data_IF_842025127802
#
_entry.id   IF_842025127802
#
_cell.length_a   1.000
_cell.length_b   1.000
_cell.length_c   1.000
_cell.angle_alpha   90.00
_cell.angle_beta   90.00
_cell.angle_gamma   90.00
#
_symmetry.space_group_name_H-M   'P 1'
#
loop_
_entity.id
_entity.type
_entity.pdbx_description
1 polymer ?
#
# COMPACT_ATOMS: atom_id res chain seq x y z
N UNK A 1 -13.30 17.80 -11.49
CA UNK A 1 -13.56 16.61 -11.97
C UNK A 1 -12.59 15.80 -10.80
N UNK A 2 -13.71 14.59 -9.86
CA UNK A 2 -13.72 13.91 -9.44
C UNK A 2 -12.60 12.85 -10.17
N UNK A 3 -11.64 12.97 -8.98
CA UNK A 3 -10.03 11.53 -9.68
C UNK A 3 -11.09 10.16 -9.91
N UNK A 4 -11.55 9.71 -10.79
CA UNK A 4 -12.33 8.47 -11.04
C UNK A 4 -11.22 7.23 -10.02
N UNK A 5 -11.36 6.31 -8.93
CA UNK A 5 -10.44 5.70 -8.29
C UNK A 5 -9.92 4.42 -9.59
N UNK A 6 -11.02 3.94 -10.20
CA UNK A 6 -10.35 3.32 -11.31
C UNK A 6 -9.54 3.62 -12.39
N UNK A 7 -8.82 4.48 -12.21
CA UNK A 7 -7.77 4.83 -13.19
C UNK A 7 -6.44 4.33 -12.67
N UNK A 8 -5.81 3.28 -13.89
CA UNK A 8 -4.62 2.85 -13.31
C UNK A 8 -3.68 3.63 -13.00
N UNK A 9 -3.61 5.08 -14.04
CA UNK A 9 -2.28 5.54 -14.12
C UNK A 9 -2.33 6.59 -12.52
N UNK A 10 -3.57 6.56 -11.58
CA UNK A 10 -3.30 7.04 -9.90
C UNK A 10 -2.50 6.47 -9.33
N UNK A 11 -2.95 4.61 -9.47
CA UNK A 11 -2.49 3.93 -8.69
C UNK A 11 -0.63 3.35 -9.14
N UNK A 12 -0.49 3.34 -10.45
CA UNK A 12 1.47 3.98 -10.83
C UNK A 12 1.89 4.93 -10.07
N UNK A 13 1.18 6.68 -9.87
CA UNK A 13 1.95 7.40 -9.41
C UNK A 13 1.78 7.33 -8.07
N UNK A 14 1.30 6.76 -7.25
CA UNK A 14 1.31 6.35 -5.93
C UNK A 14 2.02 5.11 -5.09
N UNK A 15 2.15 4.32 -6.71
CA UNK A 15 3.27 3.17 -6.35
C UNK A 15 5.11 3.80 -6.35
N UNK A 16 5.04 4.37 -7.62
CA UNK A 16 6.40 5.34 -7.69
C UNK A 16 7.09 5.94 -6.95
N UNK A 17 6.27 6.68 -5.56
CA UNK A 17 6.66 7.15 -4.83
C UNK A 17 7.37 5.83 -3.50
N UNK A 18 6.33 5.32 -3.36
CA UNK A 18 6.72 4.39 -1.78
C UNK A 18 8.12 3.48 -2.47
N UNK A 19 7.98 3.05 -3.88
CA UNK A 19 8.99 2.41 -4.62
C UNK A 19 10.55 3.26 -4.71
N UNK A 20 10.59 4.30 -4.66
CA UNK A 20 11.67 5.36 -4.23
C UNK A 20 12.24 5.17 -3.09
N UNK A 21 11.22 4.91 -1.81
CA UNK A 21 11.81 5.06 -0.59
C UNK A 21 11.98 3.51 -0.47
N UNK A 22 11.83 2.54 -1.06
CA UNK A 22 12.03 1.38 -0.89
C UNK A 22 13.41 0.60 -1.93
N UNK A 23 14.29 1.76 -3.02
CA UNK A 23 14.97 1.49 -3.42
C UNK A 23 16.28 2.37 -3.18
N UNK A 24 16.14 3.93 -2.34
CA UNK A 24 16.93 4.66 -2.15
C UNK A 24 17.69 4.47 -0.77
N UNK A 25 18.77 5.14 -0.28
CA UNK A 25 19.07 4.76 0.77
C UNK A 25 18.62 5.10 1.90
N UNK A 26 17.52 5.07 2.21
CA UNK A 26 16.48 5.77 3.08
C UNK A 26 16.83 5.10 5.10
N UNK A 27 17.16 6.25 5.55
CA UNK A 27 17.24 5.46 7.56
C UNK A 27 16.48 5.27 8.14
N UNK A 28 14.81 5.09 7.69
CA UNK A 28 13.90 4.38 7.72
C UNK A 28 13.67 2.64 7.05
N UNK A 29 13.60 2.13 8.01
CA UNK A 29 13.15 0.39 7.91
C UNK A 29 11.75 0.81 7.22
N UNK A 30 11.49 0.74 6.17
CA UNK A 30 10.24 0.91 5.54
C UNK A 30 9.80 -0.86 5.26
N UNK A 31 8.45 -1.46 5.27
CA UNK A 31 7.52 -2.17 4.82
C UNK A 31 6.84 -1.86 3.80
N UNK A 32 6.55 -2.16 2.90
CA UNK A 32 5.35 -2.14 1.76
C UNK A 32 4.30 -3.28 1.59
N UNK A 33 2.79 -2.89 2.17
CA UNK A 33 1.57 -3.92 1.40
C UNK A 33 1.27 -3.17 0.02
N UNK A 34 1.04 -3.62 -0.95
CA UNK A 34 0.33 -3.44 -1.81
C UNK A 34 -0.82 -4.27 -2.63
N UNK A 35 -1.82 -3.86 -2.22
CA UNK A 35 -2.94 -4.64 -3.10
C UNK A 35 -3.73 -3.77 -4.23
N UNK A 36 -3.58 -4.60 -5.38
CA UNK A 36 -4.03 -3.87 -6.50
C UNK A 36 -4.60 -5.37 -7.01
N UNK A 37 -5.59 -5.17 -8.12
CA UNK A 37 -5.96 -5.92 -9.15
C UNK A 37 -5.27 -6.18 -10.29
N UNK A 38 -4.74 -7.17 -10.99
CA UNK A 38 -4.49 -7.74 -12.10
C UNK A 38 -2.92 -6.87 -12.13
N UNK A 39 -2.35 -7.09 -11.44
CA UNK A 39 -0.73 -6.24 -11.05
C UNK A 39 0.29 -6.35 -12.39
N UNK A 40 0.54 -7.92 -12.73
CA UNK A 40 1.42 -7.59 -13.86
C UNK A 40 0.96 -7.04 -15.42
N UNK A 41 -0.53 -7.38 -15.52
CA UNK A 41 -1.34 -6.72 -16.51
C UNK A 41 -0.86 -4.76 -16.47
N UNK A 42 -1.60 -4.94 -15.08
CA UNK A 42 -2.15 -3.27 -15.17
C UNK A 42 -0.23 -2.44 -14.80
N UNK A 43 0.47 -2.85 -13.94
CA UNK A 43 2.20 -2.38 -14.09
C UNK A 43 3.02 -3.11 -14.70
N UNK A 44 3.33 -4.37 -15.38
CA UNK A 44 3.98 -5.15 -15.69
C UNK A 44 4.76 -5.76 -15.34
N UNK A 45 5.29 -6.88 -15.57
CA UNK A 45 6.51 -7.76 -15.19
C UNK A 45 7.55 -7.22 -14.30
N UNK A 46 8.34 -5.95 -15.35
CA UNK A 46 9.14 -5.78 -14.13
C UNK A 46 8.97 -4.92 -12.64
N UNK A 47 8.20 -4.45 -12.77
CA UNK A 47 7.70 -3.75 -11.37
C UNK A 47 7.53 -5.03 -10.64
N UNK A 48 6.46 -6.15 -10.91
CA UNK A 48 6.44 -7.22 -10.01
C UNK A 48 8.05 -8.19 -9.79
N UNK A 49 9.28 -8.05 -11.14
CA UNK A 49 10.04 -8.72 -10.32
C UNK A 49 11.22 -7.88 -9.44
N UNK A 50 10.67 -6.44 -9.76
CA UNK A 50 11.80 -5.67 -8.45
C UNK A 50 11.21 -5.81 -7.18
N UNK A 51 9.87 -5.81 -6.97
CA UNK A 51 9.11 -6.00 -6.08
C UNK A 51 9.60 -7.47 -5.17
N UNK A 52 9.61 -8.14 -6.03
CA UNK A 52 10.00 -9.95 -5.67
C UNK A 52 11.71 -9.91 -5.15
N UNK A 53 12.33 -9.27 -5.87
CA UNK A 53 13.52 -9.19 -5.16
C UNK A 53 13.86 -8.32 -3.64
N UNK A 54 13.22 -8.29 -3.31
CA UNK A 54 12.85 -7.25 -1.77
C UNK A 54 12.37 -9.01 -0.99
N UNK A 55 13.00 -8.81 0.35
CA UNK A 55 12.38 -9.75 1.87
C UNK A 55 10.63 -9.80 1.38
N UNK A 56 9.93 -11.00 1.64
CA UNK A 56 8.64 -10.78 2.00
C UNK A 56 8.17 -10.17 3.36
N UNK A 57 9.10 -10.34 4.33
CA UNK A 57 8.70 -9.55 5.64
C UNK A 57 8.47 -7.96 5.15
N UNK A 58 9.49 -7.29 3.90
CA UNK A 58 9.78 -5.94 3.99
C UNK A 58 8.45 -5.73 2.67
N UNK A 59 8.18 -6.48 1.46
CA UNK A 59 7.27 -5.99 0.94
C UNK A 59 6.33 -7.63 0.22
N UNK A 60 5.18 -7.01 0.75
CA UNK A 60 4.05 -7.66 0.74
C UNK A 60 3.06 -7.25 -0.58
N UNK A 61 2.72 -8.02 -1.91
CA UNK A 61 2.03 -8.01 -2.52
C UNK A 61 0.91 -9.19 -2.93
N UNK A 62 0.08 -8.50 -2.85
CA UNK A 62 -1.37 -8.90 -2.70
C UNK A 62 -2.23 -8.59 -4.28
N UNK A 63 -2.55 -9.69 -5.47
CA UNK A 63 -3.14 -9.46 -6.33
C UNK A 63 -4.19 -9.93 -6.27
N UNK A 64 -5.60 -9.18 -6.06
CA UNK A 64 -6.80 -9.15 -5.83
C UNK A 64 -7.27 -9.23 -7.23
N UNK A 65 -7.04 -9.89 -8.30
CA UNK A 65 -7.74 -10.80 -9.22
C UNK A 65 -7.36 -12.37 -9.43
N UNK A 66 -5.96 -12.57 -8.56
CA UNK A 66 -5.58 -14.04 -8.09
C UNK A 66 -6.21 -14.48 -7.02
N UNK A 67 -6.07 -13.47 -6.06
CA UNK A 67 -6.10 -13.61 -4.46
C UNK A 67 -7.63 -13.65 -4.24
N UNK A 68 -7.86 -13.04 -4.61
CA UNK A 68 -9.67 -11.85 -4.41
C UNK A 68 -9.46 -10.93 -3.25
N UNK A 69 -10.30 -10.15 -3.32
CA UNK A 69 -9.95 -9.04 -1.99
C UNK A 69 -9.88 -8.80 -0.73
N UNK A 70 -8.53 -8.74 0.02
CA UNK A 70 -8.55 -9.02 1.10
C UNK A 70 -9.38 -7.93 2.20
N UNK A 71 -9.28 -8.04 3.55
CA UNK A 71 -9.84 -7.28 4.19
C UNK A 71 -8.33 -6.23 4.49
N UNK A 72 -8.27 -5.16 3.53
CA UNK A 72 -7.17 -4.32 3.59
C UNK A 72 -7.00 -3.66 4.82
N UNK A 73 -7.46 -3.45 5.67
CA UNK A 73 -7.36 -2.56 6.93
C UNK A 73 -6.99 -3.75 7.94
N UNK A 74 -7.64 -4.65 7.65
CA UNK A 74 -7.17 -6.21 9.19
C UNK A 74 -5.67 -6.67 8.67
N UNK A 75 -5.53 -6.89 7.31
CA UNK A 75 -4.26 -6.88 6.74
C UNK A 75 -2.88 -5.51 7.14
N UNK A 76 -3.30 -3.83 7.32
CA UNK A 76 -2.38 -3.16 7.54
C UNK A 76 -2.47 -3.08 9.21
N UNK A 77 -3.31 -3.90 10.01
CA UNK A 77 -2.77 -3.33 11.18
C UNK A 77 -1.98 -4.48 11.88
N UNK A 78 -2.46 -5.83 11.20
CA UNK A 78 -1.56 -7.17 11.45
C UNK A 78 0.29 -6.72 10.92
N UNK A 79 0.32 -5.99 9.56
CA UNK A 79 1.59 -5.74 9.15
C UNK A 79 1.93 -5.28 9.87
N UNK A 80 1.93 -3.94 10.02
CA UNK A 80 2.05 -2.66 11.37
C UNK A 80 2.75 -3.63 12.70
N UNK A 81 1.36 -4.39 13.44
CA UNK A 81 2.00 -5.03 14.35
C UNK A 81 3.15 -5.73 14.16
N UNK A 82 3.25 -6.39 13.07
CA UNK A 82 4.42 -7.47 12.99
C UNK A 82 5.80 -6.75 12.85
N UNK A 83 5.38 -5.91 11.85
CA UNK A 83 6.56 -4.85 11.53
C UNK A 83 7.42 -3.82 12.55
N UNK A 84 6.14 -4.06 13.76
CA UNK A 84 6.63 -3.12 14.89
C UNK A 84 6.73 -0.88 14.30
N UNK A 85 5.94 -0.94 13.42
CA UNK A 85 5.72 0.44 12.62
C UNK A 85 5.61 1.47 13.56
N UNK A 86 6.23 2.30 13.90
CA UNK A 86 6.14 3.60 14.47
C UNK A 86 4.68 4.23 13.70
N UNK A 87 4.73 4.11 12.27
CA UNK A 87 3.68 4.87 11.28
C UNK A 87 3.42 4.07 10.33
N UNK A 88 1.97 4.35 9.71
CA UNK A 88 1.23 3.85 8.84
C UNK A 88 1.22 4.91 7.97
N UNK A 89 1.71 4.95 6.47
CA UNK A 89 1.21 5.75 5.55
C UNK A 89 0.57 4.92 4.52
N UNK A 90 -0.59 5.26 4.06
CA UNK A 90 -1.71 4.90 3.33
C UNK A 90 -1.96 5.86 1.86
N UNK A 91 -1.93 5.00 0.71
CA UNK A 91 -2.65 5.75 -0.36
C UNK A 91 -2.97 5.13 -1.00
N UNK A 92 -4.51 5.11 -0.93
CA UNK A 92 -6.04 4.60 -1.34
C UNK A 92 -6.98 5.64 -1.79
N UNK A 93 -7.98 4.80 -2.45
CA UNK A 93 -9.09 5.68 -2.49
C UNK A 93 -9.56 5.86 -1.85
N UNK A 94 -10.62 7.19 -1.52
CA UNK A 94 -11.14 7.35 0.32
C UNK A 94 -11.55 7.00 0.96
N UNK A 95 -12.66 6.09 0.34
CA UNK A 95 -13.05 4.85 1.74
C UNK A 95 -11.85 3.96 2.37
N UNK A 96 -11.02 3.21 0.99
CA UNK A 96 -9.84 2.29 1.67
C UNK A 96 -8.93 3.19 2.64
N UNK A 97 -9.09 4.22 2.42
CA UNK A 97 -7.64 5.19 2.70
C UNK A 97 -8.21 5.79 4.53
N UNK A 98 -9.50 5.70 4.47
CA UNK A 98 -10.38 6.20 5.53
C UNK A 98 -10.14 4.61 6.36
N UNK A 99 -10.71 3.85 6.00
CA UNK A 99 -10.96 2.01 6.86
C UNK A 99 -9.46 1.68 7.18
N UNK A 100 -8.21 2.04 6.46
CA UNK A 100 -6.99 1.59 7.22
C UNK A 100 -7.08 2.96 8.61
N UNK A 101 -7.15 3.96 8.40
CA UNK A 101 -6.60 5.08 8.93
C UNK A 101 -7.27 4.61 10.13
N UNK A 102 -8.62 4.52 10.15
CA UNK A 102 -9.63 4.25 11.46
C UNK A 102 -8.77 2.98 12.03
N UNK A 103 -8.82 1.81 11.55
CA UNK A 103 -8.21 0.40 11.80
C UNK A 103 -7.22 0.80 12.69
N UNK A 104 -6.17 1.50 12.25
CA UNK A 104 -4.60 1.25 12.92
C UNK A 104 -4.63 2.43 14.17
N UNK A 105 -5.76 3.25 13.81
CA UNK A 105 -5.87 4.12 14.89
C UNK A 105 -6.78 3.66 16.21
N UNK A 106 -8.03 2.78 15.73
CA UNK A 106 -8.33 1.74 16.60
C UNK A 106 -7.28 0.91 17.92
N UNK A 107 -6.43 0.37 16.82
CA UNK A 107 -5.15 -0.39 17.47
C UNK A 107 -3.71 0.12 17.75
N UNK A 108 -4.11 1.88 18.33
CA UNK A 108 -3.14 2.31 18.55
C UNK A 108 -2.12 2.57 18.03
N UNK A 109 -1.98 2.30 16.80
CA UNK A 109 -1.11 2.67 15.73
C UNK A 109 -1.08 3.76 15.07
N UNK A 110 -0.05 5.35 15.28
CA UNK A 110 -0.54 6.29 14.33
C UNK A 110 -0.82 5.71 12.57
N UNK A 111 -1.27 6.56 12.29
CA UNK A 111 -1.85 6.51 10.46
C UNK A 111 -2.49 7.64 9.97
N UNK A 112 -1.88 7.75 8.63
CA UNK A 112 -1.80 8.61 7.61
C UNK A 112 -2.66 8.49 6.47
N UNK A 113 -3.57 9.22 5.84
CA UNK A 113 -3.75 9.06 4.12
C UNK A 113 -4.43 10.26 3.81
N UNK A 114 -4.38 10.07 2.77
CA UNK A 114 -4.82 11.51 2.13
C UNK A 114 -5.76 12.34 2.13
N UNK A 115 -5.53 13.28 2.58
CA UNK A 115 -6.70 14.21 2.83
C UNK A 115 -7.77 14.31 1.72
N UNK A 116 -9.09 14.37 1.70
CA UNK A 116 -10.05 14.53 0.75
C UNK A 116 -10.78 15.42 1.24
N UNK A 117 -10.26 17.00 0.37
CA UNK A 117 -11.17 18.22 1.27
C UNK A 117 -11.61 18.87 -0.10
N UNK A 118 -12.03 18.04 -1.44
CA UNK A 118 -12.70 18.73 -2.28
C UNK A 118 -14.24 18.44 -2.91
#
# INVERSE_FOLDING_TARGET
MPLNSNNPNSQYLSLCVFLSFLLQPCRADVCVVWVAKGIEQNFGQEIMEMMSRHPKDKVIVHDTALMGRPNVSQMSVEMAKKWRAEVVIVTSNPEGSRDVVDACKGAGIPAFGPIWDS
#
